data_IF_883883529479
#
_entry.id   IF_883883529479
#
_cell.length_a   1.000
_cell.length_b   1.000
_cell.length_c   1.000
_cell.angle_alpha   90.00
_cell.angle_beta   90.00
_cell.angle_gamma   90.00
#
_symmetry.space_group_name_H-M   'P 1'
#
loop_
_entity.id
_entity.type
_entity.pdbx_description
1 polymer ?
#
# COMPACT_ATOMS: atom_id res chain seq x y z
N UNK A 1 -6.11 -52.68 -7.76
CA UNK A 1 -6.35 -51.64 -6.97
C UNK A 1 -5.99 -51.45 -5.90
N UNK A 2 -4.76 -51.03 -6.03
CA UNK A 2 -4.15 -50.77 -4.78
C UNK A 2 -2.91 -49.44 -5.52
N UNK A 3 -3.35 -47.78 -5.70
CA UNK A 3 -2.91 -47.30 -6.08
C UNK A 3 -3.06 -45.63 -6.12
N UNK A 4 -4.43 -45.84 -5.10
CA UNK A 4 -5.04 -43.78 -5.48
C UNK A 4 -5.28 -43.43 -3.52
N UNK A 5 -4.77 -44.21 -2.73
CA UNK A 5 -4.51 -44.26 -1.39
C UNK A 5 -3.84 -43.09 -0.54
N UNK A 6 -2.56 -43.23 -1.50
CA UNK A 6 -1.32 -43.01 -1.00
C UNK A 6 -0.73 -41.08 -0.87
N UNK A 7 -1.63 -40.76 -2.32
CA UNK A 7 -1.62 -39.44 -2.78
C UNK A 7 -2.44 -38.38 -1.70
N UNK A 8 -3.86 -38.54 -1.20
CA UNK A 8 -4.51 -38.08 -0.32
C UNK A 8 -4.16 -37.69 0.73
N UNK A 9 -3.52 -38.55 1.68
CA UNK A 9 -2.81 -38.75 3.65
C UNK A 9 -1.57 -37.37 2.94
N UNK A 10 -0.53 -37.42 1.81
CA UNK A 10 0.63 -36.60 1.68
C UNK A 10 -0.17 -35.33 1.76
N UNK A 11 -1.85 -34.91 0.85
CA UNK A 11 -1.52 -33.46 0.40
C UNK A 11 -1.88 -32.71 1.90
N UNK A 12 -3.18 -33.52 2.37
CA UNK A 12 -3.83 -33.15 3.73
C UNK A 12 -2.48 -32.87 4.72
N UNK A 13 -1.57 -34.12 5.14
CA UNK A 13 -0.35 -33.70 6.36
C UNK A 13 0.56 -32.28 5.58
N UNK A 14 0.64 -31.93 4.65
CA UNK A 14 1.41 -30.57 3.93
C UNK A 14 0.15 -29.17 4.38
N UNK A 15 -1.04 -29.86 3.62
CA UNK A 15 -2.06 -28.40 4.38
C UNK A 15 -1.75 -28.28 5.64
N UNK A 16 -1.96 -29.55 6.23
CA UNK A 16 -1.74 -28.90 7.82
C UNK A 16 -0.50 -28.37 8.38
N UNK A 17 0.79 -28.71 8.18
CA UNK A 17 2.23 -28.21 8.20
C UNK A 17 1.99 -26.99 7.60
N UNK A 18 1.75 -26.34 6.63
CA UNK A 18 1.68 -25.28 6.54
C UNK A 18 0.65 -23.83 7.08
N UNK A 19 -0.38 -25.32 7.65
CA UNK A 19 -1.24 -24.08 8.96
C UNK A 19 -0.64 -23.53 10.22
N UNK A 20 -0.12 -24.98 10.79
CA UNK A 20 0.74 -24.55 11.68
C UNK A 20 2.10 -23.81 11.64
N UNK A 21 2.68 -23.88 10.38
CA UNK A 21 3.65 -23.22 10.08
C UNK A 21 3.20 -21.86 10.11
N UNK A 22 2.34 -21.46 9.13
CA UNK A 22 1.36 -20.04 9.58
C UNK A 22 1.43 -19.13 10.72
N UNK A 23 0.58 -20.29 11.44
CA UNK A 23 0.28 -20.06 13.40
C UNK A 23 1.71 -19.84 14.11
N UNK A 24 2.56 -20.66 14.18
CA UNK A 24 4.22 -20.33 14.70
C UNK A 24 4.70 -19.01 13.64
N UNK A 25 4.59 -18.68 12.95
CA UNK A 25 4.97 -17.40 11.71
C UNK A 25 4.22 -15.98 12.76
N UNK A 26 3.21 -16.48 12.83
CA UNK A 26 2.19 -14.82 12.93
C UNK A 26 1.81 -15.10 14.32
N UNK A 27 1.33 -15.85 14.91
CA UNK A 27 1.11 -16.27 16.49
C UNK A 27 1.67 -16.32 17.65
N UNK A 28 2.55 -17.27 17.46
CA UNK A 28 3.26 -17.77 18.43
C UNK A 28 4.89 -16.87 19.34
N UNK A 29 4.86 -16.77 20.52
CA UNK A 29 6.18 -15.91 20.83
C UNK A 29 7.43 -16.02 20.37
N UNK A 30 8.29 -15.29 20.11
CA UNK A 30 9.72 -15.50 19.80
C UNK A 30 9.80 -14.86 18.44
N UNK A 31 11.04 -15.50 18.62
CA UNK A 31 11.47 -14.65 16.55
C UNK A 31 11.91 -15.94 16.10
N UNK A 32 12.73 -17.22 16.72
CA UNK A 32 13.52 -18.02 16.58
C UNK A 32 13.51 -18.81 15.16
N UNK A 33 13.69 -18.67 14.33
CA UNK A 33 13.44 -19.53 12.77
C UNK A 33 12.27 -18.80 11.84
N UNK A 34 11.58 -18.22 12.17
CA UNK A 34 10.35 -17.25 11.52
C UNK A 34 10.34 -17.10 10.47
N UNK A 35 11.94 -16.17 10.38
CA UNK A 35 12.02 -15.30 9.40
C UNK A 35 12.43 -16.49 7.90
N UNK A 36 12.77 -18.08 7.95
CA UNK A 36 13.36 -18.77 7.17
C UNK A 36 12.43 -19.54 7.59
N UNK A 37 11.19 -20.14 8.28
CA UNK A 37 10.44 -20.87 7.97
C UNK A 37 9.19 -19.79 6.81
N UNK A 38 9.29 -18.80 6.99
CA UNK A 38 8.23 -17.72 6.06
C UNK A 38 9.06 -18.04 4.74
N UNK A 39 9.97 -17.37 4.38
CA UNK A 39 10.85 -16.87 3.52
C UNK A 39 10.99 -18.40 2.50
N UNK A 40 11.69 -19.05 3.18
CA UNK A 40 12.07 -20.39 2.15
C UNK A 40 10.87 -21.26 2.12
N UNK A 41 10.14 -21.54 2.77
CA UNK A 41 9.03 -22.47 2.78
C UNK A 41 7.14 -22.03 2.76
N UNK A 42 6.96 -20.62 3.50
CA UNK A 42 6.13 -20.93 3.66
C UNK A 42 5.38 -19.56 2.42
N UNK A 43 5.97 -18.78 2.30
CA UNK A 43 5.95 -17.66 1.26
C UNK A 43 6.10 -18.35 -0.47
N UNK A 44 7.14 -18.89 -0.94
CA UNK A 44 7.10 -19.71 -2.31
C UNK A 44 5.94 -20.48 -2.08
N UNK A 45 5.68 -22.00 -1.53
CA UNK A 45 4.27 -22.56 -1.35
C UNK A 45 2.95 -21.93 -2.00
N UNK A 46 2.67 -20.67 -1.05
CA UNK A 46 1.74 -20.12 -0.52
C UNK A 46 1.52 -19.11 -2.13
N UNK A 47 2.58 -19.02 -3.13
CA UNK A 47 2.19 -18.02 -4.50
C UNK A 47 2.16 -19.29 -5.60
N UNK A 48 2.51 -20.38 -5.07
CA UNK A 48 2.40 -21.59 -6.35
C UNK A 48 1.18 -22.49 -5.86
N UNK A 49 0.64 -22.68 -4.73
CA UNK A 49 -0.65 -23.04 -4.16
C UNK A 49 -1.77 -21.91 -3.36
N UNK A 50 -2.07 -21.17 -4.48
CA UNK A 50 -2.52 -20.07 -3.93
C UNK A 50 -3.99 -20.48 -2.32
N UNK A 51 -4.37 -19.70 -1.18
CA UNK A 51 -5.55 -19.44 -1.03
C UNK A 51 -6.33 -18.77 -0.76
N UNK A 52 -7.53 -18.45 -1.02
CA UNK A 52 -8.75 -17.65 -1.02
C UNK A 52 -9.60 -17.59 0.06
N UNK A 53 -9.14 -16.85 0.68
CA UNK A 53 -10.11 -16.59 2.10
C UNK A 53 -10.09 -15.28 2.86
N UNK A 54 -11.22 -15.27 3.29
CA UNK A 54 -11.22 -14.25 4.72
C UNK A 54 -10.12 -14.20 5.93
N UNK A 55 -8.97 -13.24 6.44
CA UNK A 55 -8.75 -13.04 6.90
C UNK A 55 -8.80 -11.88 7.99
N UNK A 56 -8.31 -11.91 9.24
CA UNK A 56 -8.22 -11.15 9.92
C UNK A 56 -6.67 -10.76 10.35
N UNK A 57 -6.29 -9.14 10.22
CA UNK A 57 -5.12 -8.71 10.54
C UNK A 57 -4.59 -8.87 11.64
N UNK A 58 -3.35 -7.71 12.22
CA UNK A 58 -3.42 -7.89 13.47
C UNK A 58 -4.15 -6.65 14.28
N UNK A 59 -4.99 -5.80 13.35
CA UNK A 59 -5.49 -4.99 14.29
C UNK A 59 -7.38 -4.98 14.60
N UNK A 60 -7.64 -6.24 14.07
CA UNK A 60 -8.95 -6.50 13.86
C UNK A 60 -9.93 -6.65 12.33
N UNK A 61 -8.92 -5.94 11.49
CA UNK A 61 -9.61 -5.86 10.53
C UNK A 61 -10.12 -6.92 9.19
N UNK A 62 -10.97 -7.29 8.69
CA UNK A 62 -10.97 -8.24 7.89
C UNK A 62 -11.28 -7.82 6.35
N UNK A 63 -9.76 -8.96 5.64
CA UNK A 63 -9.57 -9.12 4.22
C UNK A 63 -9.74 -9.92 3.21
N UNK A 64 -10.34 -9.98 2.65
CA UNK A 64 -11.07 -11.09 1.49
C UNK A 64 -9.12 -11.10 0.20
N UNK A 65 -8.60 -12.42 1.11
CA UNK A 65 -7.34 -12.86 0.40
C UNK A 65 -6.96 -13.71 -0.71
N UNK A 66 -6.27 -13.53 -1.89
CA UNK A 66 -5.22 -14.72 -2.53
C UNK A 66 -4.56 -14.54 -2.69
N UNK A 67 -3.63 -15.41 -2.03
CA UNK A 67 -2.03 -15.46 -1.54
C UNK A 67 -1.23 -15.21 -2.90
N UNK A 68 -1.72 -16.04 -4.14
CA UNK A 68 -0.52 -15.44 -5.69
C UNK A 68 -0.74 -13.92 -4.95
N UNK A 69 -0.92 -13.33 -4.79
CA UNK A 69 -0.53 -11.62 -5.00
C UNK A 69 0.49 -11.24 -3.19
N UNK A 70 1.58 -10.60 -3.69
CA UNK A 70 2.72 -10.49 -2.28
C UNK A 70 1.95 -9.77 -1.23
N UNK A 71 0.65 -8.78 -1.63
CA UNK A 71 0.25 -7.98 -0.45
C UNK A 71 -0.38 -8.73 0.35
N UNK A 72 -1.41 -9.37 -0.14
CA UNK A 72 -2.47 -10.56 0.33
C UNK A 72 -1.79 -11.57 0.86
N UNK A 73 -0.49 -11.92 0.52
CA UNK A 73 -0.12 -12.71 0.91
C UNK A 73 0.06 -12.86 2.35
N UNK A 74 1.39 -11.51 2.34
CA UNK A 74 1.60 -10.93 3.75
C UNK A 74 0.81 -11.00 4.83
N UNK A 75 -0.27 -10.53 4.33
CA UNK A 75 -1.93 -10.12 5.08
C UNK A 75 -1.84 -11.55 5.62
N UNK A 76 -2.16 -12.29 5.27
CA UNK A 76 -2.30 -13.68 5.33
C UNK A 76 -1.35 -14.20 5.98
N UNK A 77 0.33 -14.34 6.40
CA UNK A 77 1.14 -14.79 6.94
C UNK A 77 1.39 -14.25 8.14
N UNK A 78 1.56 -12.68 8.04
CA UNK A 78 2.02 -12.06 8.81
C UNK A 78 1.16 -10.76 9.78
N UNK A 79 -0.06 -10.71 9.24
CA UNK A 79 -1.33 -10.37 9.37
C UNK A 79 -0.99 -8.76 9.41
N UNK A 80 -0.13 -8.30 8.75
CA UNK A 80 0.06 -6.77 8.47
C UNK A 80 0.50 -6.21 7.18
N UNK A 81 0.24 -5.36 6.50
CA UNK A 81 1.17 -4.94 5.42
C UNK A 81 2.04 -3.55 5.66
N UNK A 82 3.28 -3.41 5.49
CA UNK A 82 4.07 -2.59 5.49
C UNK A 82 3.85 -1.85 7.13
N UNK A 83 4.76 -2.83 8.11
CA UNK A 83 4.46 -2.41 9.26
C UNK A 83 5.22 -0.88 9.72
N UNK A 84 5.86 -0.22 9.11
CA UNK A 84 6.48 1.10 9.11
C UNK A 84 5.37 2.29 8.70
N UNK A 85 4.99 1.62 7.96
CA UNK A 85 4.13 2.62 7.55
C UNK A 85 2.59 2.98 8.09
N UNK A 86 1.74 1.40 8.36
CA UNK A 86 1.14 1.20 9.13
C UNK A 86 1.17 1.44 10.74
N UNK A 87 2.45 1.64 11.13
CA UNK A 87 2.27 2.25 12.05
C UNK A 87 3.01 3.11 12.12
N UNK A 88 3.23 4.12 11.74
CA UNK A 88 3.33 5.61 11.19
C UNK A 88 1.61 6.56 10.79
N UNK A 89 0.97 5.87 10.43
CA UNK A 89 -0.50 5.72 10.14
C UNK A 89 -1.05 5.98 11.51
N UNK A 90 -1.42 4.97 12.09
CA UNK A 90 -1.82 5.02 13.54
C UNK A 90 -1.21 5.98 14.62
N UNK A 91 0.07 6.66 14.25
CA UNK A 91 0.18 7.69 14.97
C UNK A 91 -0.24 8.92 14.54
N UNK A 92 -0.54 9.16 13.31
CA UNK A 92 -0.94 10.31 12.36
C UNK A 92 -2.33 10.40 12.46
N UNK A 93 -2.82 9.43 12.82
CA UNK A 93 -4.48 9.39 12.33
C UNK A 93 -5.53 9.86 13.61
N UNK A 94 -6.57 10.07 13.78
CA UNK A 94 -7.22 10.15 14.75
C UNK A 94 -8.59 10.68 14.76
N UNK A 95 -9.45 10.40 15.18
CA UNK A 95 -10.70 10.62 15.30
C UNK A 95 -11.14 11.95 14.67
N UNK A 96 -12.00 12.15 13.06
CA UNK A 96 -12.15 13.47 12.82
C UNK A 96 -11.14 13.89 11.89
N UNK A 97 -10.00 13.36 11.42
CA UNK A 97 -9.23 13.51 10.22
C UNK A 97 -9.75 13.15 8.89
N UNK A 98 -9.35 13.22 7.96
CA UNK A 98 -9.47 13.07 6.43
C UNK A 98 -8.16 12.58 6.43
N UNK A 99 -8.14 11.20 5.18
CA UNK A 99 -7.28 10.61 4.69
C UNK A 99 -7.54 10.51 3.70
N UNK A 100 -6.38 10.89 2.21
CA UNK A 100 -6.57 10.73 1.32
C UNK A 100 -5.23 9.24 0.88
N UNK A 101 -6.39 8.16 0.47
CA UNK A 101 -5.27 7.36 -0.15
C UNK A 101 -5.48 6.76 -1.88
N UNK A 102 -3.65 7.27 -2.78
CA UNK A 102 -4.01 7.36 -3.86
C UNK A 102 -2.88 5.93 -4.13
N UNK A 103 -3.87 5.37 -5.24
CA UNK A 103 -3.48 4.21 -5.17
C UNK A 103 -3.77 2.78 -4.36
N UNK A 104 -5.12 3.07 -3.81
CA UNK A 104 -6.08 2.29 -2.78
C UNK A 104 -5.71 0.91 -2.80
N UNK A 105 -5.19 -0.24 -3.89
CA UNK A 105 -5.09 -1.07 -4.43
C UNK A 105 -6.45 -2.13 -3.77
N UNK A 106 -6.37 -3.13 -2.70
CA UNK A 106 -7.22 -4.05 -2.01
C UNK A 106 -8.23 -2.81 -0.36
N UNK A 107 -7.53 -1.95 -0.64
CA UNK A 107 -7.87 -1.08 0.51
C UNK A 107 -7.42 -1.28 2.06
N UNK A 108 -5.67 -1.85 2.13
CA UNK A 108 -5.12 -1.95 3.39
C UNK A 108 -5.22 -0.97 3.93
N UNK A 109 -4.90 0.17 3.80
CA UNK A 109 -4.44 1.53 4.34
C UNK A 109 -5.62 2.23 4.57
N UNK A 110 -6.70 1.79 3.31
CA UNK A 110 -8.09 2.60 3.28
C UNK A 110 -9.03 2.08 4.86
N UNK A 111 -8.98 0.50 5.03
CA UNK A 111 -9.67 0.33 6.06
C UNK A 111 -8.95 0.61 7.39
N UNK A 112 -7.55 0.72 7.15
CA UNK A 112 -6.68 1.33 8.54
C UNK A 112 -7.20 2.97 8.55
N UNK A 113 -6.98 3.38 8.03
CA UNK A 113 -7.70 4.77 8.18
C UNK A 113 -8.64 4.90 8.17
N UNK A 114 -10.05 4.06 7.77
CA UNK A 114 -11.45 4.17 8.06
C UNK A 114 -11.67 4.32 10.06
N UNK A 115 -10.90 3.47 9.99
CA UNK A 115 -10.96 2.97 12.01
C UNK A 115 -10.23 3.74 12.66
N UNK A 116 -9.42 4.59 12.14
CA UNK A 116 -8.84 5.32 13.11
C UNK A 116 -9.24 7.17 13.17
N UNK A 117 -10.05 7.18 12.07
CA UNK A 117 -10.54 8.28 11.85
C UNK A 117 -12.33 8.35 12.44
N UNK A 118 -12.41 7.26 12.56
CA UNK A 118 -14.11 7.26 13.34
C UNK A 118 -14.92 7.89 12.39
N UNK A 119 -16.23 7.70 13.19
CA UNK A 119 -17.60 7.65 12.22
C UNK A 119 -17.16 9.67 12.41
N UNK A 120 -17.10 10.28 12.54
CA UNK A 120 -16.49 11.73 12.19
C UNK A 120 -15.40 12.33 11.11
N UNK A 121 -14.54 11.20 11.20
CA UNK A 121 -13.30 11.80 10.24
C UNK A 121 -14.04 10.81 8.77
N UNK A 122 -12.98 11.20 8.05
CA UNK A 122 -13.52 10.85 6.48
C UNK A 122 -11.92 9.96 5.73
N UNK A 123 -12.41 9.19 4.41
CA UNK A 123 -11.24 8.56 3.98
C UNK A 123 -11.92 8.71 2.25
N UNK A 124 -10.95 9.32 1.18
CA UNK A 124 -11.49 9.18 0.22
C UNK A 124 -10.04 8.11 -0.39
N UNK A 125 -10.54 7.30 -1.19
CA UNK A 125 -9.90 5.83 -1.59
C UNK A 125 -9.51 5.98 -3.05
N UNK A 126 -8.96 6.44 -3.53
CA UNK A 126 -8.55 6.50 -5.39
C UNK A 126 -8.18 4.87 -5.65
N UNK A 127 -8.59 4.46 -6.61
CA UNK A 127 -8.23 3.25 -7.17
C UNK A 127 -8.13 3.09 -8.81
N UNK A 128 -7.10 2.98 -9.63
CA UNK A 128 -7.28 2.97 -10.98
C UNK A 128 -7.68 1.47 -11.49
N UNK A 129 -7.15 0.55 -11.04
CA UNK A 129 -7.98 -0.61 -12.16
C UNK A 129 -9.17 -1.04 -11.29
N UNK A 130 -10.24 -1.42 -12.17
CA UNK A 130 -11.67 -1.94 -11.96
C UNK A 130 -11.58 -3.20 -11.07
N UNK A 131 -10.48 -4.16 -10.79
CA UNK A 131 -9.95 -5.55 -10.67
C UNK A 131 -9.85 -5.15 -8.98
N UNK A 132 -9.56 -4.26 -8.67
CA UNK A 132 -8.56 -3.71 -7.94
C UNK A 132 -9.99 -3.03 -6.65
N UNK A 133 -10.03 -2.29 -7.52
CA UNK A 133 -11.36 -1.01 -6.66
C UNK A 133 -12.59 -2.11 -6.53
N UNK A 134 -12.93 -3.40 -7.26
CA UNK A 134 -13.76 -4.13 -6.26
C UNK A 134 -13.73 -4.80 -4.97
N UNK A 135 -12.36 -5.35 -5.33
CA UNK A 135 -11.75 -6.10 -4.48
C UNK A 135 -11.70 -4.84 -2.75
N UNK A 136 -11.41 -3.59 -2.93
CA UNK A 136 -11.80 -2.33 -2.23
C UNK A 136 -13.05 -2.21 -1.93
N UNK A 137 -13.76 -2.69 -2.55
CA UNK A 137 -15.23 -2.28 -2.24
C UNK A 137 -15.94 -3.69 -1.17
N UNK A 138 -15.48 -4.39 -1.92
CA UNK A 138 -15.51 -5.68 -0.96
C UNK A 138 -14.99 -5.72 0.39
N UNK A 139 -13.57 -4.93 0.58
CA UNK A 139 -12.99 -4.97 1.99
C UNK A 139 -13.58 -4.18 2.93
N UNK A 140 -13.74 -2.93 2.24
CA UNK A 140 -14.80 -2.03 2.87
C UNK A 140 -16.53 -2.82 3.52
N UNK A 141 -17.14 -3.25 3.26
CA UNK A 141 -18.01 -3.95 3.23
C UNK A 141 -17.77 -4.63 4.43
N UNK A 142 -16.78 -6.00 4.01
CA UNK A 142 -16.24 -6.53 5.52
C UNK A 142 -16.09 -5.76 6.25
N UNK A 143 -16.12 -4.37 6.76
CA UNK A 143 -15.43 -3.55 7.74
C UNK A 143 -16.64 -2.79 8.51
N UNK A 144 -17.49 -2.76 7.40
CA UNK A 144 -18.89 -1.69 7.98
C UNK A 144 -17.44 -0.68 7.76
N UNK A 145 -16.82 0.01 6.53
CA UNK A 145 -16.81 1.05 6.84
C UNK A 145 -17.64 2.11 5.95
N UNK A 146 -18.39 2.71 6.54
CA UNK A 146 -19.41 3.90 5.95
C UNK A 146 -18.33 5.42 5.91
N UNK A 147 -17.55 5.66 5.99
CA UNK A 147 -17.04 6.82 6.00
C UNK A 147 -15.78 7.31 5.05
N UNK A 148 -16.00 5.98 4.11
CA UNK A 148 -15.24 5.83 2.73
C UNK A 148 -15.57 6.51 1.48
N UNK A 149 -14.92 7.15 0.69
CA UNK A 149 -15.63 7.40 -0.68
C UNK A 149 -15.00 6.68 -1.01
N UNK A 150 -15.05 5.45 -2.47
CA UNK A 150 -13.97 5.07 -3.46
C UNK A 150 -14.46 5.20 -4.64
N UNK A 151 -13.12 5.77 -5.03
CA UNK A 151 -13.36 6.51 -6.49
C UNK A 151 -13.13 5.37 -7.33
N UNK A 152 -13.38 4.76 -8.70
CA UNK A 152 -12.64 4.44 -9.70
C UNK A 152 -11.55 4.73 -10.70
N UNK A 153 -11.00 5.83 -10.45
CA UNK A 153 -10.08 6.25 -11.41
C UNK A 153 -8.49 6.42 -11.48
N UNK A 154 -7.97 6.40 -12.47
CA UNK A 154 -6.58 6.89 -11.99
C UNK A 154 -6.16 8.35 -12.04
N UNK A 155 -5.17 8.88 -11.02
CA UNK A 155 -5.06 10.13 -10.86
C UNK A 155 -3.73 11.03 -11.61
N UNK A 156 -3.93 11.88 -11.99
CA UNK A 156 -2.77 12.66 -13.05
C UNK A 156 -3.03 13.91 -12.69
N UNK A 157 -1.95 14.58 -13.90
CA UNK A 157 -1.83 16.25 -13.61
C UNK A 157 -3.19 16.72 -14.59
N UNK A 158 -3.35 16.37 -15.56
CA UNK A 158 -4.31 16.37 -16.12
C UNK A 158 -5.57 15.22 -16.45
N UNK A 159 -6.35 16.12 -16.81
CA UNK A 159 -7.51 15.35 -17.59
C UNK A 159 -7.08 14.39 -18.90
N UNK A 160 -6.78 12.86 -18.32
CA UNK A 160 -6.53 12.22 -20.17
C UNK A 160 -7.11 10.34 -19.73
N UNK A 161 -7.34 9.80 -20.82
CA UNK A 161 -7.29 8.23 -20.70
C UNK A 161 -5.80 7.97 -20.44
N UNK A 162 -5.79 6.72 -19.61
CA UNK A 162 -4.10 6.07 -19.72
C UNK A 162 -4.75 4.20 -19.65
N UNK A 163 -3.78 4.01 -20.45
CA UNK A 163 -3.72 2.50 -20.52
C UNK A 163 -2.83 1.77 -19.53
N UNK A 164 -3.45 0.64 -18.39
CA UNK A 164 -2.45 0.39 -17.43
C UNK A 164 -2.36 -1.33 -17.81
N UNK A 165 -0.97 -1.83 -17.76
CA UNK A 165 -0.60 -3.09 -18.24
C UNK A 165 -0.23 -3.53 -16.65
N UNK A 166 -0.65 -4.98 -16.57
CA UNK A 166 -0.27 -5.75 -15.55
C UNK A 166 0.60 -6.93 -16.03
N UNK A 167 1.51 -6.71 -15.99
CA UNK A 167 2.66 -7.89 -16.59
C UNK A 167 2.63 -8.96 -15.59
N UNK A 168 2.09 -9.06 -14.74
CA UNK A 168 2.66 -10.50 -13.97
C UNK A 168 1.59 -10.53 -12.44
N UNK A 169 0.67 -11.67 -12.55
CA UNK A 169 -0.19 -11.98 -11.42
C UNK A 169 0.50 -12.13 -10.42
N UNK A 170 1.87 -12.27 -10.43
CA UNK A 170 2.48 -12.81 -9.18
C UNK A 170 3.30 -11.62 -8.20
N UNK A 171 2.99 -10.88 -8.55
CA UNK A 171 2.82 -8.89 -7.98
C UNK A 171 1.88 -7.79 -8.58
N UNK A 172 0.77 -8.65 -8.59
CA UNK A 172 -0.90 -7.71 -8.47
C UNK A 172 -0.46 -6.27 -8.15
N UNK A 173 -0.04 -5.79 -7.13
CA UNK A 173 0.18 -4.43 -6.60
C UNK A 173 0.59 -3.83 -7.84
N UNK A 174 1.25 -3.97 -8.85
CA UNK A 174 2.24 -3.45 -10.00
C UNK A 174 1.49 -3.14 -11.22
N UNK A 175 -0.06 -2.89 -10.98
CA UNK A 175 -0.58 -1.94 -12.39
C UNK A 175 0.36 -0.69 -12.71
N UNK A 176 1.21 -0.77 -13.74
CA UNK A 176 1.72 -0.06 -14.22
C UNK A 176 1.33 0.95 -15.29
N UNK A 177 1.42 2.16 -15.41
CA UNK A 177 1.45 2.94 -16.86
C UNK A 177 2.92 2.56 -17.47
N UNK A 178 3.50 2.62 -16.80
CA UNK A 178 4.82 1.99 -17.51
C UNK A 178 5.34 1.50 -18.63
N UNK A 179 6.07 1.52 -20.21
CA UNK A 179 5.78 0.64 -21.32
C UNK A 179 6.48 -0.71 -20.72
N UNK A 180 5.85 -1.41 -21.16
CA UNK A 180 6.26 -3.09 -20.69
C UNK A 180 6.05 -3.91 -22.09
N UNK A 181 7.40 -4.55 -22.51
CA UNK A 181 7.36 -5.05 -23.91
C UNK A 181 7.33 -6.74 -23.53
N UNK A 182 7.13 -6.84 -22.39
CA UNK A 182 6.46 -8.33 -22.33
C UNK A 182 4.87 -9.27 -22.49
N UNK A 183 4.90 -10.27 -22.31
CA UNK A 183 3.52 -10.71 -21.77
C UNK A 183 2.92 -9.86 -21.02
N UNK A 184 1.57 -9.36 -21.19
CA UNK A 184 0.96 -8.95 -19.67
C UNK A 184 -0.62 -9.79 -19.93
N UNK A 185 -0.85 -9.86 -18.71
CA UNK A 185 -2.03 -10.88 -17.96
C UNK A 185 -3.08 -10.29 -18.24
N UNK A 186 -3.44 -9.07 -17.92
CA UNK A 186 -3.75 -7.61 -18.39
C UNK A 186 -3.93 -6.72 -18.76
N UNK A 187 -4.48 -6.05 -19.91
CA UNK A 187 -4.58 -4.48 -20.02
C UNK A 187 -6.17 -3.83 -19.83
N UNK A 188 -6.17 -2.89 -19.02
CA UNK A 188 -7.14 -2.17 -19.21
C UNK A 188 -6.91 -0.36 -19.12
N UNK A 189 -8.39 -0.13 -19.66
CA UNK A 189 -7.98 1.93 -19.74
C UNK A 189 -9.24 2.59 -18.31
N UNK A 190 -8.78 3.45 -18.33
CA UNK A 190 -9.23 4.22 -17.38
C UNK A 190 -9.15 5.76 -16.90
N UNK A 191 -9.62 6.53 -16.74
CA UNK A 191 -9.91 7.94 -16.94
C UNK A 191 -8.79 8.56 -15.96
N UNK A 192 -7.99 9.14 -15.89
CA UNK A 192 -7.00 9.64 -14.85
C UNK A 192 -7.73 11.69 -15.25
N UNK A 193 -7.73 11.76 -13.49
CA UNK A 193 -7.84 13.06 -12.90
C UNK A 193 -7.35 13.84 -11.95
N UNK A 194 -7.10 14.99 -11.93
CA UNK A 194 -6.61 15.72 -10.99
C UNK A 194 -6.88 15.75 -9.57
N UNK A 195 -6.09 15.89 -8.87
CA UNK A 195 -6.67 16.00 -7.27
C UNK A 195 -7.35 16.87 -7.09
N UNK A 196 -7.23 18.00 -7.82
CA UNK A 196 -8.22 19.26 -7.53
C UNK A 196 -10.09 18.95 -8.01
N UNK A 197 -9.76 17.94 -9.22
CA UNK A 197 -11.33 17.54 -9.04
C UNK A 197 -12.04 16.91 -8.56
N UNK A 198 -10.87 15.55 -7.97
CA UNK A 198 -10.99 14.51 -7.28
C UNK A 198 -11.89 14.85 -5.61
N UNK A 199 -11.58 15.33 -4.96
CA UNK A 199 -11.54 16.48 -3.64
C UNK A 199 -12.18 17.18 -3.84
N UNK A 200 -12.93 17.25 -2.83
CA UNK A 200 -14.05 18.86 -2.24
C UNK A 200 -13.08 19.32 -1.18
N UNK A 201 -13.08 20.67 -1.57
CA UNK A 201 -12.60 21.94 -0.52
C UNK A 201 -12.68 21.32 0.85
N UNK A 202 -13.58 20.58 1.72
CA UNK A 202 -13.80 20.02 2.38
C UNK A 202 -12.71 18.89 3.04
N UNK A 203 -12.40 18.09 1.47
CA UNK A 203 -11.74 16.89 2.14
C UNK A 203 -10.18 17.09 2.16
N UNK A 204 -10.06 18.54 1.21
CA UNK A 204 -8.54 19.20 1.06
C UNK A 204 -8.23 19.99 2.40
N UNK A 205 -8.81 20.41 3.31
CA UNK A 205 -8.74 21.79 4.72
C UNK A 205 -8.84 20.01 5.42
N UNK A 206 -9.25 18.86 5.42
CA UNK A 206 -9.36 18.36 6.68
C UNK A 206 -8.17 17.12 6.55
N UNK A 207 -7.51 17.51 5.28
CA UNK A 207 -6.77 16.22 4.97
C UNK A 207 -5.32 16.42 5.82
N UNK A 208 -5.27 14.93 6.91
CA UNK A 208 -4.21 15.29 7.45
C UNK A 208 -3.23 14.43 7.30
N UNK A 209 -3.66 13.16 6.55
CA UNK A 209 -2.63 12.48 5.61
C UNK A 209 -2.93 12.60 4.65
N UNK A 210 -2.17 12.79 3.26
CA UNK A 210 -2.58 11.96 1.81
C UNK A 210 -1.30 11.39 1.39
N UNK A 211 -1.61 9.44 0.92
CA UNK A 211 -0.73 8.73 0.72
C UNK A 211 -0.72 8.82 -0.94
N UNK A 212 0.42 9.06 -1.68
CA UNK A 212 0.72 8.42 -3.19
C UNK A 212 1.52 7.04 -3.65
N UNK A 213 0.72 6.47 -3.96
CA UNK A 213 1.51 4.89 -4.48
C UNK A 213 0.69 4.35 -5.68
N UNK A 214 1.32 4.97 -6.71
CA UNK A 214 0.90 4.81 -8.01
C UNK A 214 2.04 4.20 -9.28
N UNK A 215 2.91 3.12 -8.71
CA UNK A 215 3.87 2.20 -9.71
C UNK A 215 4.60 3.27 -10.25
N UNK A 216 5.06 4.32 -10.16
CA UNK A 216 6.39 5.24 -11.48
C UNK A 216 5.20 6.96 -12.24
N UNK A 217 3.79 6.80 -11.47
CA UNK A 217 2.91 8.05 -12.04
C UNK A 217 3.19 9.17 -10.95
N UNK A 218 3.85 9.11 -9.95
CA UNK A 218 4.16 9.83 -8.83
C UNK A 218 4.33 11.03 -9.16
N UNK A 219 4.99 11.91 -9.87
CA UNK A 219 5.64 13.03 -10.66
C UNK A 219 4.24 13.44 -11.27
N UNK A 220 3.81 13.06 -11.94
CA UNK A 220 2.33 13.35 -12.56
C UNK A 220 1.10 13.67 -11.54
N UNK A 221 1.32 13.04 -10.63
CA UNK A 221 -0.06 12.79 -9.12
C UNK A 221 0.50 13.98 -8.27
N UNK A 222 1.68 14.46 -7.63
CA UNK A 222 2.63 15.26 -7.61
C UNK A 222 2.03 16.46 -8.03
N UNK A 223 2.47 16.92 -9.24
CA UNK A 223 2.17 17.98 -10.08
C UNK A 223 0.57 18.30 -10.09
N UNK A 224 -0.46 17.48 -9.96
CA UNK A 224 -1.87 17.74 -9.95
C UNK A 224 -2.13 17.98 -8.33
N UNK A 225 -1.83 17.48 -7.84
CA UNK A 225 -1.95 18.00 -6.24
C UNK A 225 -1.06 19.17 -5.85
N UNK A 226 -0.10 19.89 -6.10
CA UNK A 226 0.88 21.27 -6.18
C UNK A 226 -0.43 22.31 -5.91
N UNK A 227 -1.54 22.65 -6.80
CA UNK A 227 -2.28 23.68 -6.47
C UNK A 227 -3.04 23.51 -4.82
N UNK A 228 -2.78 22.40 -4.51
CA UNK A 228 -3.96 22.37 -3.10
C UNK A 228 -2.79 21.69 -2.11
N UNK A 229 -1.61 22.39 -2.22
CA UNK A 229 -0.24 22.25 -1.05
C UNK A 229 -0.39 23.12 -0.46
N UNK A 230 -0.70 24.10 -0.91
CA UNK A 230 -0.80 25.52 0.51
C UNK A 230 -2.35 25.73 0.96
N UNK A 231 -3.75 24.86 0.92
CA UNK A 231 -4.89 24.53 0.97
C UNK A 231 -4.64 23.20 2.57
N UNK A 232 -4.15 22.69 2.81
CA UNK A 232 -3.54 21.53 3.12
C UNK A 232 -3.63 22.28 4.95
N UNK A 233 -4.25 21.60 5.61
CA UNK A 233 -4.31 22.18 6.79
C UNK A 233 -2.48 22.15 7.32
N UNK A 234 -2.18 23.14 8.23
CA UNK A 234 -0.85 23.16 8.58
C UNK A 234 -0.10 21.98 8.96
N UNK A 235 -0.90 20.76 9.89
CA UNK A 235 0.01 19.55 10.38
C UNK A 235 -0.24 18.49 9.35
N UNK A 236 -0.53 18.57 7.96
CA UNK A 236 -0.86 17.63 6.94
C UNK A 236 0.47 17.33 6.33
N UNK A 237 0.21 16.14 6.07
CA UNK A 237 1.63 15.27 5.71
C UNK A 237 1.35 14.08 4.36
N UNK A 238 2.28 14.10 3.87
CA UNK A 238 1.99 13.80 2.07
C UNK A 238 2.75 12.53 2.17
N UNK A 239 2.50 11.24 2.23
CA UNK A 239 3.45 9.79 1.91
C UNK A 239 3.44 9.68 0.38
N UNK A 240 4.42 9.52 -0.13
CA UNK A 240 4.61 9.28 -1.29
C UNK A 240 5.93 8.28 -1.76
N UNK A 241 5.68 7.02 -2.13
CA UNK A 241 6.13 5.97 -2.79
C UNK A 241 7.14 6.50 -4.07
N UNK A 242 8.01 6.61 -3.77
CA UNK A 242 9.06 7.10 -4.88
C UNK A 242 9.70 6.28 -5.95
N UNK A 243 9.42 5.96 -7.14
CA UNK A 243 10.29 4.98 -7.97
C UNK A 243 10.83 5.84 -9.30
N UNK A 244 12.20 6.22 -8.63
CA UNK A 244 12.71 7.05 -10.23
C UNK A 244 12.82 6.56 -11.15
N UNK A 245 13.39 4.98 -11.30
CA UNK A 245 13.39 4.20 -12.48
C UNK A 245 11.84 4.26 -13.04
N UNK A 246 11.23 4.15 -12.84
CA UNK A 246 9.83 4.05 -12.74
C UNK A 246 9.25 5.28 -13.99
N UNK A 247 9.88 6.09 -13.07
CA UNK A 247 9.41 7.87 -13.05
C UNK A 247 10.15 8.11 -14.32
N UNK A 248 11.14 8.34 -14.24
CA UNK A 248 12.71 8.32 -15.30
C UNK A 248 11.70 8.06 -16.82
N UNK A 249 10.99 6.90 -17.05
CA UNK A 249 10.61 5.62 -18.05
C UNK A 249 9.16 6.62 -19.00
N UNK A 250 8.49 7.65 -17.99
CA UNK A 250 7.52 7.80 -17.87
C UNK A 250 7.76 9.76 -18.22
N UNK A 251 9.56 9.97 -18.33
CA UNK A 251 9.45 11.17 -18.45
C UNK A 251 9.84 12.47 -17.15
N UNK A 252 9.48 11.68 -16.26
CA UNK A 252 9.41 12.03 -15.28
C UNK A 252 10.88 12.19 -14.32
N UNK A 253 10.55 13.42 -13.49
CA UNK A 253 12.28 13.16 -12.14
C UNK A 253 11.84 13.52 -10.81
N UNK A 254 12.29 12.55 -10.24
CA UNK A 254 12.36 12.32 -9.01
C UNK A 254 12.65 13.70 -7.88
N UNK A 255 14.02 14.36 -8.70
CA UNK A 255 14.39 15.84 -8.31
C UNK A 255 13.19 16.78 -8.28
N UNK A 256 12.53 16.75 -9.12
CA UNK A 256 11.35 18.06 -9.58
C UNK A 256 10.30 17.74 -8.85
N UNK A 257 9.69 16.27 -8.37
CA UNK A 257 9.13 15.80 -7.31
C UNK A 257 9.36 16.43 -6.12
N UNK A 258 10.60 16.58 -5.61
CA UNK A 258 11.19 16.86 -4.06
C UNK A 258 10.92 18.62 -4.35
N UNK A 259 11.44 19.07 -5.17
CA UNK A 259 11.45 20.40 -5.34
C UNK A 259 10.42 20.98 -5.53
N UNK A 260 8.62 20.49 -5.79
CA UNK A 260 7.24 21.00 -5.45
C UNK A 260 7.39 20.95 -4.37
N UNK A 261 7.16 20.05 -3.19
CA UNK A 261 6.96 19.51 -2.08
C UNK A 261 8.10 20.86 -1.33
N UNK A 262 9.58 20.88 -1.77
CA UNK A 262 10.02 22.03 -0.67
C UNK A 262 9.66 23.33 -1.40
N UNK A 263 8.94 23.83 -2.06
CA UNK A 263 8.50 25.29 -2.43
C UNK A 263 7.33 25.48 -1.97
N UNK A 264 6.75 24.85 -1.39
CA UNK A 264 5.89 24.28 -0.35
C UNK A 264 5.80 24.53 1.01
N UNK A 265 6.82 24.37 1.03
CA UNK A 265 7.99 24.60 2.37
C UNK A 265 7.63 23.24 3.22
N UNK A 266 7.63 21.86 2.42
CA UNK A 266 7.55 20.58 2.84
C UNK A 266 9.33 20.30 2.65
N UNK A 267 9.76 19.56 4.03
CA UNK A 267 10.58 18.93 4.25
C UNK A 267 10.75 17.49 4.02
N UNK A 268 11.55 16.37 2.99
CA UNK A 268 11.42 14.98 2.99
C UNK A 268 11.94 14.23 4.26
N UNK A 269 10.99 13.81 4.36
CA UNK A 269 12.12 11.92 5.47
C UNK A 269 11.35 10.81 4.85
N UNK A 270 12.85 10.32 4.78
CA UNK A 270 12.69 9.08 4.68
C UNK A 270 12.42 7.64 5.49
N UNK A 271 10.97 7.09 5.01
CA UNK A 271 10.53 5.84 6.07
C UNK A 271 11.27 4.71 5.70
N UNK A 272 11.78 3.58 6.53
CA UNK A 272 12.14 2.41 6.47
C UNK A 272 11.15 1.69 6.01
N UNK A 273 11.35 0.59 4.85
CA UNK A 273 11.00 -0.24 4.14
C UNK A 273 11.67 -1.60 3.80
N UNK A 274 10.71 -2.29 4.10
CA UNK A 274 11.63 -3.91 3.34
C UNK A 274 10.49 -4.78 2.80
N UNK A 275 10.39 -5.51 1.87
CA UNK A 275 10.18 -6.43 1.74
C UNK A 275 10.17 -7.71 1.67
N UNK A 276 10.99 -8.08 2.78
CA UNK A 276 11.49 -9.27 2.89
C UNK A 276 10.86 -10.20 4.43
N UNK A 277 10.42 -11.18 4.28
CA UNK A 277 9.98 -11.79 5.72
C UNK A 277 11.27 -11.43 6.78
N UNK A 278 12.36 -11.29 6.93
CA UNK A 278 13.20 -11.06 8.05
C UNK A 278 12.80 -9.68 7.90
N UNK A 279 12.35 -8.87 7.34
CA UNK A 279 11.88 -7.22 7.43
C UNK A 279 10.74 -6.79 7.96
N UNK A 280 9.84 -7.70 7.77
CA UNK A 280 8.65 -7.91 8.22
C UNK A 280 8.79 -8.44 9.68
N UNK A 281 9.15 -9.26 9.96
CA UNK A 281 9.24 -9.86 11.60
C UNK A 281 10.34 -8.75 12.33
N UNK A 282 11.40 -8.16 11.88
CA UNK A 282 12.04 -7.15 12.66
C UNK A 282 11.27 -5.95 12.67
N UNK A 283 10.65 -5.72 12.13
CA UNK A 283 9.74 -4.57 12.01
C UNK A 283 8.30 -4.57 13.60
N UNK A 284 7.87 -6.03 12.90
CA UNK A 284 6.99 -6.11 13.99
C UNK A 284 7.71 -6.60 15.73
N UNK A 285 9.08 -7.17 15.79
CA UNK A 285 9.96 -7.03 16.81
C UNK A 285 10.22 -5.81 17.05
N UNK A 286 10.55 -5.05 16.57
CA UNK A 286 11.28 -3.30 17.06
C UNK A 286 10.47 -2.23 17.37
N UNK A 287 9.51 -2.35 16.55
CA UNK A 287 8.00 -1.18 16.22
C UNK A 287 8.22 -0.42 14.63
N UNK A 288 7.36 0.39 14.55
CA UNK A 288 7.74 0.81 13.35
C UNK A 288 8.85 2.09 13.91
N UNK A 289 9.54 2.42 12.99
CA UNK A 289 10.46 3.38 12.90
C UNK A 289 10.12 4.58 12.42
N UNK A 290 10.83 5.74 13.03
CA UNK A 290 10.55 6.96 12.77
C UNK A 290 10.63 7.48 11.37
N UNK A 291 10.30 8.02 10.22
CA UNK A 291 10.66 8.86 8.97
C UNK A 291 11.87 9.60 9.78
N UNK A 292 12.70 9.93 9.19
CA UNK A 292 14.38 10.20 9.12
C UNK A 292 14.13 11.36 8.01
N UNK A 293 15.03 12.65 8.53
CA UNK A 293 14.97 13.58 7.00
C UNK A 293 15.89 13.06 6.41
N UNK A 294 15.68 14.02 5.22
CA UNK A 294 16.11 12.99 3.53
C UNK A 294 16.93 14.43 3.27
N UNK A 295 18.01 14.09 2.70
CA UNK A 295 18.95 15.56 1.79
C UNK A 295 19.30 14.84 0.78
N UNK A 296 19.70 13.80 0.34
CA UNK A 296 20.40 13.12 -0.27
C UNK A 296 19.70 12.39 -1.73
N UNK A 297 20.53 12.06 -2.42
CA UNK A 297 19.81 11.72 -4.28
C UNK A 297 18.40 10.28 -3.80
N UNK A 298 17.71 10.52 -4.41
CA UNK A 298 17.30 8.88 -4.90
C UNK A 298 17.53 7.95 -5.73
N UNK A 299 17.91 6.88 -5.29
CA UNK A 299 18.76 5.70 -6.01
C UNK A 299 17.80 4.46 -6.48
N UNK A 300 16.93 4.51 -6.11
CA UNK A 300 15.70 3.07 -5.67
C UNK A 300 14.34 3.54 -4.85
N UNK A 301 13.72 2.41 -5.32
CA UNK A 301 12.19 2.65 -4.53
C UNK A 301 12.21 3.22 -3.28
N UNK A 302 11.50 4.57 -2.83
CA UNK A 302 11.99 5.25 -1.44
C UNK A 302 10.50 5.75 -1.18
N UNK A 303 10.13 5.42 0.28
CA UNK A 303 8.86 5.70 0.84
C UNK A 303 9.61 7.22 1.49
N UNK A 304 8.72 8.14 0.97
CA UNK A 304 8.95 9.42 1.72
C UNK A 304 7.98 9.86 2.30
N UNK A 305 7.92 10.67 3.34
CA UNK A 305 7.70 11.34 4.10
C UNK A 305 7.22 13.31 3.76
N UNK A 306 6.65 13.87 3.10
CA UNK A 306 6.70 14.95 3.36
C UNK A 306 5.66 15.79 4.24
N UNK A 307 6.49 16.81 5.31
CA UNK A 307 6.58 17.29 6.63
C UNK A 307 6.55 18.68 6.32
N UNK A 308 5.87 19.91 7.20
CA UNK A 308 6.55 21.22 7.11
C UNK A 308 7.01 21.06 8.91
N UNK A 309 6.99 20.37 9.56
CA UNK A 309 8.14 20.06 10.42
C UNK A 309 9.61 20.14 9.97
N UNK A 310 10.00 20.68 10.95
CA UNK A 310 11.51 20.75 10.47
C UNK A 310 12.30 19.94 11.46
N UNK A 311 12.62 18.58 11.47
CA UNK A 311 13.45 18.22 12.73
C UNK A 311 13.66 17.14 11.78
N UNK A 312 15.13 16.38 12.61
CA UNK A 312 15.74 15.16 12.38
C UNK A 312 15.04 14.08 12.17
N UNK A 313 13.65 13.87 12.97
CA UNK A 313 13.15 12.74 12.77
C UNK A 313 11.54 12.94 13.02
N UNK A 314 10.54 12.62 12.21
CA UNK A 314 8.92 12.71 12.13
C UNK A 314 8.73 11.82 13.59
N UNK A 315 8.29 12.44 14.77
CA UNK A 315 8.08 12.03 15.56
C UNK A 315 6.45 10.75 15.64
#
# INVERSE_FOLDING_TARGET
>A
MSSERTSGGSTEALETAVTLGRRYVRDAPGFLGKAALAGRFLDPYLREHPRRRVVEDRFGARFAVDTTDLIQRYLYLFGVWEPHLTGWLRRRLGPGDTFVDVGANIGVFTVLASRLVGGTGRVVAVEASPAFHGHLLRNLRLNGCANVRAVNSAVADRRERLTFVLASSHNMGANSIVPYDGPAESVFETEAVPLTELLTDREVAGARVVKIDVEGAEGSVVRGLAPLLGALRPDAEVCVEVTPERMARLGDCAGELMSTFAAAGFHAYRMTNGYTPADFLRALREGPAAPVRWRGPLAGETELVFSRVDAETLP
#
